data_IF_721966438668
#
_entry.id   IF_721966438668
#
_cell.length_a   1.000
_cell.length_b   1.000
_cell.length_c   1.000
_cell.angle_alpha   90.00
_cell.angle_beta   90.00
_cell.angle_gamma   90.00
#
_symmetry.space_group_name_H-M   'P 1'
#
loop_
_entity.id
_entity.type
_entity.pdbx_description
1 polymer ?
#
# COMPACT_ATOMS: atom_id res chain seq x y z
N UNK A 1 2.40 24.41 3.48
CA UNK A 1 3.35 24.91 4.31
C UNK A 1 2.99 25.59 5.37
N UNK A 2 3.94 25.56 6.66
CA UNK A 2 3.63 26.35 7.90
C UNK A 2 4.36 27.39 7.98
N UNK A 3 3.21 28.30 8.62
CA UNK A 3 3.47 29.90 8.73
C UNK A 3 3.07 30.18 10.29
N UNK A 4 4.61 30.54 10.89
CA UNK A 4 4.32 30.66 12.71
C UNK A 4 3.29 29.60 13.61
N UNK A 5 3.80 28.56 12.84
CA UNK A 5 2.38 27.17 13.77
C UNK A 5 1.25 27.19 13.16
N UNK A 6 1.16 27.83 11.71
CA UNK A 6 -0.22 27.88 11.58
C UNK A 6 -0.34 27.19 10.24
N UNK A 7 -0.76 25.58 10.18
CA UNK A 7 -0.63 24.87 8.89
C UNK A 7 -1.27 25.28 7.73
N UNK A 8 -0.73 25.61 6.66
CA UNK A 8 -1.47 26.83 5.33
C UNK A 8 -1.49 25.73 4.15
N UNK A 9 -2.46 25.66 3.58
CA UNK A 9 -2.29 25.33 1.86
C UNK A 9 -2.48 26.19 1.13
N UNK A 10 -2.16 26.15 -0.13
CA UNK A 10 -2.64 27.06 -1.51
C UNK A 10 -3.82 25.57 -1.93
N UNK A 11 -4.58 25.79 -2.37
CA UNK A 11 -5.80 25.57 -3.02
C UNK A 11 -6.76 25.96 -3.94
N UNK A 12 -7.59 25.49 -4.56
CA UNK A 12 -8.17 25.69 -5.72
C UNK A 12 -9.58 24.80 -5.24
N UNK A 13 -10.83 25.57 -5.82
CA UNK A 13 -12.02 24.58 -6.00
C UNK A 13 -12.04 23.81 -7.17
N UNK A 14 -12.81 22.65 -6.64
CA UNK A 14 -12.84 21.54 -7.56
C UNK A 14 -14.43 21.24 -8.32
N UNK A 15 -14.40 21.68 -9.11
CA UNK A 15 -15.74 21.08 -9.71
C UNK A 15 -15.99 19.82 -10.89
N UNK A 16 -16.56 18.61 -10.29
CA UNK A 16 -16.41 17.60 -11.19
C UNK A 16 -17.57 17.51 -11.92
N UNK A 17 -17.04 17.32 -13.62
CA UNK A 17 -17.90 16.97 -14.54
C UNK A 17 -18.34 15.60 -14.83
N UNK A 18 -19.30 14.87 -15.28
CA UNK A 18 -19.31 13.82 -16.05
C UNK A 18 -19.41 13.82 -17.71
N UNK A 19 -18.06 13.92 -17.94
CA UNK A 19 -17.45 14.15 -19.55
C UNK A 19 -16.45 13.57 -19.52
N UNK A 20 -15.57 12.65 -19.94
CA UNK A 20 -14.37 11.65 -19.67
C UNK A 20 -13.17 12.82 -20.89
N UNK A 21 -13.45 13.62 -21.37
CA UNK A 21 -12.35 14.62 -22.01
C UNK A 21 -11.79 15.94 -20.99
N UNK A 22 -12.91 16.12 -20.63
CA UNK A 22 -12.92 17.25 -19.46
C UNK A 22 -13.40 17.03 -17.94
N UNK A 23 -13.35 15.64 -17.26
CA UNK A 23 -13.55 15.80 -16.44
C UNK A 23 -13.67 16.55 -14.68
N UNK A 24 -12.75 17.97 -14.46
CA UNK A 24 -12.86 18.89 -13.90
C UNK A 24 -12.31 19.81 -14.35
N UNK A 25 -12.65 20.72 -13.51
CA UNK A 25 -12.26 22.57 -13.69
C UNK A 25 -11.82 22.82 -12.13
N UNK A 26 -11.03 23.21 -12.25
CA UNK A 26 -10.65 23.91 -11.07
C UNK A 26 -10.74 25.55 -10.94
N UNK A 27 -10.93 26.43 -9.93
CA UNK A 27 -11.70 27.49 -9.81
C UNK A 27 -10.20 28.13 -9.36
N UNK A 28 -10.40 29.47 -8.75
CA UNK A 28 -9.10 30.66 -8.31
C UNK A 28 -8.63 29.76 -6.96
N UNK A 29 -6.74 30.18 -7.19
CA UNK A 29 -6.31 29.52 -6.27
C UNK A 29 -6.39 30.47 -4.78
N UNK A 30 -6.65 30.01 -3.73
CA UNK A 30 -6.50 30.82 -2.46
C UNK A 30 -5.77 29.92 -1.23
N UNK A 31 -5.18 30.78 -0.08
CA UNK A 31 -4.34 29.86 0.19
C UNK A 31 -5.34 30.62 1.64
N UNK A 32 -5.83 29.20 2.51
CA UNK A 32 -6.33 28.83 3.82
C UNK A 32 -5.40 27.65 4.39
N UNK A 33 -6.09 28.08 6.08
CA UNK A 33 -5.43 27.46 6.64
C UNK A 33 -6.56 25.72 6.94
N UNK A 34 -5.42 24.97 7.25
CA UNK A 34 -5.75 23.34 7.39
C UNK A 34 -6.66 23.10 8.36
N UNK A 35 -6.64 24.11 8.99
CA UNK A 35 -7.60 23.82 10.61
C UNK A 35 -9.05 24.43 10.49
N UNK A 36 -9.61 25.00 8.89
CA UNK A 36 -10.74 25.81 8.23
C UNK A 36 -11.08 24.33 7.65
N UNK A 37 -10.90 23.78 7.68
CA UNK A 37 -11.22 22.20 6.81
C UNK A 37 -12.32 21.67 7.83
N UNK A 38 -13.24 21.35 6.99
CA UNK A 38 -13.59 20.06 7.98
C UNK A 38 -12.94 18.43 7.43
N UNK A 39 -12.32 17.83 6.37
CA UNK A 39 -11.95 16.78 6.18
C UNK A 39 -10.70 17.01 5.00
N UNK A 40 -9.77 16.23 5.40
CA UNK A 40 -8.71 16.11 4.38
C UNK A 40 -8.62 14.58 4.01
N UNK A 41 -8.40 14.65 2.59
CA UNK A 41 -7.95 13.28 2.16
C UNK A 41 -6.56 13.21 1.58
N UNK A 42 -5.62 12.23 2.53
CA UNK A 42 -4.08 12.60 2.02
C UNK A 42 -4.12 11.38 0.45
N UNK A 43 -4.48 11.79 -0.28
CA UNK A 43 -4.39 11.34 -1.44
C UNK A 43 -3.33 11.50 -2.38
N UNK A 44 -2.14 11.72 -2.05
CA UNK A 44 -0.84 11.31 -2.22
C UNK A 44 -0.28 10.41 -2.51
N UNK A 45 0.13 10.11 -3.64
CA UNK A 45 0.94 8.44 -4.32
C UNK A 45 2.50 8.52 -3.67
N UNK A 46 3.26 7.32 -3.12
CA UNK A 46 4.38 7.24 -3.01
C UNK A 46 5.17 7.83 -3.53
N UNK A 47 6.39 8.25 -3.41
CA UNK A 47 7.17 7.50 -2.47
C UNK A 47 7.08 8.25 -1.03
N UNK A 48 6.72 7.55 0.25
CA UNK A 48 6.85 8.10 1.46
C UNK A 48 8.57 8.20 1.94
N UNK A 49 8.73 9.75 1.39
CA UNK A 49 9.84 9.93 1.49
C UNK A 49 9.83 11.32 2.79
N UNK A 50 10.98 12.04 2.61
CA UNK A 50 11.07 13.19 4.04
C UNK A 50 9.58 14.23 3.72
N UNK A 51 9.31 14.57 2.48
CA UNK A 51 8.59 15.34 2.07
C UNK A 51 6.97 15.06 2.45
N UNK A 52 7.18 13.54 2.09
CA UNK A 52 5.69 12.98 2.21
C UNK A 52 5.39 13.35 4.43
N UNK A 53 6.36 12.76 4.52
CA UNK A 53 7.17 12.78 6.33
C UNK A 53 6.45 14.32 6.98
N UNK A 54 7.11 15.69 6.09
CA UNK A 54 7.04 16.79 6.44
C UNK A 54 5.07 17.23 6.16
N UNK A 55 4.81 16.64 5.36
CA UNK A 55 3.32 17.01 4.81
C UNK A 55 2.11 16.36 5.93
N UNK A 56 2.81 15.23 6.39
CA UNK A 56 2.13 14.58 7.57
C UNK A 56 2.05 15.10 9.01
N UNK A 57 3.33 15.67 9.26
CA UNK A 57 3.43 16.33 10.71
C UNK A 57 2.77 17.48 10.43
N UNK A 58 2.46 18.72 9.07
CA UNK A 58 1.69 19.73 8.82
C UNK A 58 -0.11 18.97 9.18
N UNK A 59 -0.50 18.10 9.19
CA UNK A 59 -1.30 17.48 8.69
C UNK A 59 -1.95 17.52 10.30
N UNK A 60 -0.87 16.84 11.03
CA UNK A 60 -1.16 16.61 12.66
C UNK A 60 -1.39 17.77 13.10
N UNK A 61 -0.73 18.80 13.13
CA UNK A 61 -1.33 20.13 13.44
C UNK A 61 -2.59 20.63 13.04
N UNK A 62 -3.47 20.21 11.72
CA UNK A 62 -4.47 20.51 11.51
C UNK A 62 -5.46 19.45 12.34
N UNK A 63 -5.17 18.16 12.64
CA UNK A 63 -5.34 17.24 13.52
C UNK A 63 -6.10 18.08 15.04
N UNK A 64 -4.83 18.41 15.49
CA UNK A 64 -5.18 19.18 16.85
C UNK A 64 -6.34 20.24 16.93
N UNK A 65 -6.42 20.74 15.64
CA UNK A 65 -7.17 21.80 15.54
C UNK A 65 -8.60 21.25 15.35
N UNK A 66 -8.63 20.51 15.00
CA UNK A 66 -10.13 19.43 14.80
C UNK A 66 -10.62 18.76 13.33
N UNK A 67 -9.43 19.20 12.49
CA UNK A 67 -9.61 18.86 10.82
C UNK A 67 -9.64 17.10 11.17
N UNK A 68 -11.07 16.65 10.07
CA UNK A 68 -10.29 15.12 10.14
C UNK A 68 -9.85 14.92 9.31
N UNK A 69 -8.75 13.92 9.51
CA UNK A 69 -7.34 13.60 8.21
C UNK A 69 -7.30 12.42 8.20
N UNK A 70 -7.60 11.86 6.94
CA UNK A 70 -7.95 10.60 6.39
C UNK A 70 -6.98 9.88 5.37
N UNK A 71 -6.12 9.19 5.89
CA UNK A 71 -5.87 8.62 7.17
C UNK A 71 -4.80 9.36 8.49
N UNK A 72 -4.93 8.92 9.73
CA UNK A 72 -4.49 9.69 10.60
C UNK A 72 -2.92 9.88 10.54
N UNK A 73 -2.76 11.22 10.96
CA UNK A 73 -1.15 11.59 10.23
C UNK A 73 -0.23 10.72 10.89
N UNK A 74 -0.11 10.53 12.31
CA UNK A 74 0.77 9.83 12.83
C UNK A 74 0.82 8.27 12.43
N UNK A 75 -0.49 7.79 12.04
CA UNK A 75 -0.39 6.18 11.56
C UNK A 75 0.21 6.23 9.85
N UNK A 76 0.25 7.20 9.04
CA UNK A 76 0.45 7.17 7.87
C UNK A 76 2.05 7.09 7.94
N UNK A 77 2.73 7.53 8.90
CA UNK A 77 4.18 7.57 9.36
C UNK A 77 4.31 5.89 10.43
N UNK A 78 3.38 5.76 11.05
CA UNK A 78 4.12 4.55 11.54
C UNK A 78 3.98 2.96 10.98
N UNK A 79 2.99 3.34 9.71
CA UNK A 79 2.67 1.91 9.12
C UNK A 79 3.13 2.12 7.40
N UNK A 80 4.16 1.52 7.11
CA UNK A 80 4.25 0.61 5.85
C UNK A 80 3.61 -0.18 5.53
N UNK A 81 3.45 -0.18 4.46
CA UNK A 81 2.05 -1.23 3.66
C UNK A 81 2.54 -2.92 3.64
N UNK A 82 3.92 -3.18 3.43
CA UNK A 82 4.31 -4.16 3.75
C UNK A 82 4.85 -4.94 4.96
N UNK A 83 5.35 -3.72 5.44
CA UNK A 83 6.26 -4.08 6.98
C UNK A 83 4.85 -4.41 7.82
N UNK A 84 3.91 -3.99 7.50
CA UNK A 84 2.79 -3.97 8.34
C UNK A 84 1.62 -5.47 8.45
N UNK A 85 2.29 -6.02 7.16
CA UNK A 85 1.69 -7.36 6.98
C UNK A 85 2.58 -8.25 8.28
N UNK A 86 3.15 -8.08 8.95
CA UNK A 86 3.62 -8.63 9.85
C UNK A 86 3.53 -9.25 11.33
N UNK A 87 2.84 -8.11 11.64
CA UNK A 87 1.23 -8.04 12.95
C UNK A 87 0.47 -9.23 12.70
N UNK A 88 0.14 -9.58 11.76
CA UNK A 88 -0.55 -10.76 11.05
C UNK A 88 -0.05 -11.85 10.33
N UNK A 89 0.56 -12.57 10.97
CA UNK A 89 1.57 -13.84 10.87
C UNK A 89 0.84 -14.96 10.41
N UNK A 90 0.17 -15.15 10.99
CA UNK A 90 -0.98 -16.12 10.47
C UNK A 90 -1.75 -15.82 9.01
N UNK A 91 -2.08 -14.66 8.55
CA UNK A 91 -2.60 -14.73 7.66
C UNK A 91 -1.85 -14.02 6.07
N UNK A 92 -0.29 -14.12 6.45
CA UNK A 92 0.41 -14.18 5.05
C UNK A 92 1.39 -15.29 4.77
N UNK A 93 1.56 -15.11 4.15
CA UNK A 93 2.94 -16.51 3.09
C UNK A 93 3.90 -16.29 3.77
N UNK A 94 5.36 -17.17 4.72
CA UNK A 94 6.19 -17.15 4.51
C UNK A 94 7.27 -16.48 4.22
N UNK A 95 7.39 -15.41 5.45
CA UNK A 95 7.87 -13.95 5.08
C UNK A 95 9.42 -13.30 5.79
N UNK A 96 10.26 -13.57 5.03
CA UNK A 96 11.67 -12.52 5.76
C UNK A 96 12.06 -11.16 4.97
N UNK A 97 12.10 -10.79 6.23
CA UNK A 97 12.40 -9.29 6.02
C UNK A 97 14.22 -9.30 6.27
N UNK A 98 15.13 -8.58 5.78
CA UNK A 98 15.99 -9.04 5.98
C UNK A 98 17.26 -7.67 5.14
N UNK A 99 18.59 -7.74 5.00
CA UNK A 99 19.49 -7.12 4.12
C UNK A 99 21.13 -8.27 3.81
N UNK A 100 20.92 -9.25 4.79
CA UNK A 100 21.58 -10.00 4.95
C UNK A 100 21.49 -11.46 3.96
N UNK A 101 22.62 -11.27 2.72
CA UNK A 101 22.46 -12.61 1.76
C UNK A 101 22.68 -13.78 2.05
N UNK A 102 23.10 -13.94 3.29
CA UNK A 102 23.26 -15.43 3.83
C UNK A 102 21.40 -15.83 4.26
N UNK A 103 21.20 -14.97 5.01
CA UNK A 103 19.72 -15.58 5.85
C UNK A 103 18.35 -15.49 4.39
N UNK A 104 18.88 -14.65 3.01
CA UNK A 104 17.95 -14.27 1.83
C UNK A 104 18.37 -16.09 1.10
N UNK A 105 19.49 -16.45 1.12
CA UNK A 105 20.12 -17.70 0.39
C UNK A 105 19.26 -19.28 1.08
N UNK A 106 19.22 -18.80 2.69
CA UNK A 106 18.71 -20.04 3.20
C UNK A 106 17.05 -20.18 3.02
N UNK A 107 16.78 -18.87 3.03
CA UNK A 107 14.64 -18.63 2.90
C UNK A 107 14.64 -19.18 1.52
N UNK A 108 15.67 -18.81 0.40
CA UNK A 108 14.99 -19.40 -1.23
C UNK A 108 15.39 -21.16 -0.70
N UNK A 109 16.33 -21.38 -0.20
CA UNK A 109 16.83 -23.22 -0.52
C UNK A 109 15.96 -23.54 0.69
N UNK A 110 14.85 -23.10 1.37
CA UNK A 110 13.95 -23.60 2.21
C UNK A 110 12.74 -23.70 1.26
N UNK A 111 12.27 -22.74 0.63
CA UNK A 111 10.96 -22.69 -0.32
C UNK A 111 10.91 -22.63 -1.46
N UNK A 112 11.96 -22.50 -2.31
CA UNK A 112 12.47 -22.98 -3.47
C UNK A 112 11.95 -22.06 -5.01
N UNK A 113 10.49 -21.19 -4.14
CA UNK A 113 10.21 -20.28 -5.31
C UNK A 113 9.54 -19.32 -4.45
N UNK A 114 10.38 -18.24 -4.46
CA UNK A 114 9.95 -16.76 -3.93
C UNK A 114 10.27 -15.40 -4.70
N UNK A 115 8.94 -15.01 -4.15
CA UNK A 115 9.33 -13.42 -4.79
C UNK A 115 9.78 -12.32 -3.57
N UNK A 116 10.93 -11.51 -4.27
CA UNK A 116 11.75 -10.50 -3.95
C UNK A 116 11.36 -9.17 -4.10
N UNK A 117 11.32 -8.62 -2.99
CA UNK A 117 10.18 -6.93 -3.69
C UNK A 117 11.38 -5.70 -2.57
N UNK A 118 11.28 -4.67 -3.06
CA UNK A 118 11.60 -3.81 -2.06
C UNK A 118 10.34 -3.37 -0.66
N UNK A 119 10.50 -2.65 0.01
CA UNK A 119 9.70 -2.23 0.60
C UNK A 119 9.03 -0.95 0.95
N UNK A 120 9.38 -0.18 -0.08
CA UNK A 120 9.17 1.10 -0.79
C UNK A 120 8.83 0.65 -2.30
N UNK A 121 8.23 1.66 -2.98
CA UNK A 121 7.67 1.41 -4.46
C UNK A 121 6.18 0.85 -4.17
N UNK A 122 5.58 1.33 -5.50
CA UNK A 122 4.24 0.53 -5.68
C UNK A 122 4.01 0.53 -7.32
N UNK A 123 2.68 -0.32 -7.78
CA UNK A 123 2.51 -0.50 -8.95
C UNK A 123 3.48 -1.86 -9.44
N UNK A 124 3.69 -2.28 -8.21
CA UNK A 124 5.01 -3.81 -8.73
C UNK A 124 6.18 -3.45 -8.87
N UNK A 125 6.82 -2.37 -8.85
CA UNK A 125 7.96 -1.78 -9.21
C UNK A 125 9.24 -2.84 -8.78
N UNK A 126 10.19 -3.11 -9.26
CA UNK A 126 11.11 -4.09 -8.92
C UNK A 126 10.55 -5.40 -8.08
N UNK A 127 9.26 -6.13 -8.61
CA UNK A 127 9.12 -7.37 -8.14
C UNK A 127 9.93 -8.60 -8.23
N UNK A 128 10.49 -9.16 -8.24
CA UNK A 128 11.55 -10.34 -8.82
C UNK A 128 10.82 -11.69 -8.22
N UNK A 129 10.42 -12.63 -9.34
CA UNK A 129 10.32 -14.22 -9.00
C UNK A 129 11.72 -14.77 -8.98
N UNK A 130 12.26 -15.62 -7.99
CA UNK A 130 12.71 -16.50 -8.37
C UNK A 130 12.79 -18.34 -8.04
N UNK A 131 12.78 -18.73 -8.71
CA UNK A 131 12.23 -19.61 -9.03
C UNK A 131 13.56 -21.54 -8.40
N UNK A 132 13.48 -22.37 -8.37
CA UNK A 132 14.28 -23.62 -7.83
C UNK A 132 15.42 -23.17 -8.63
N UNK A 133 15.52 -22.88 -9.94
CA UNK A 133 16.98 -22.82 -10.12
C UNK A 133 17.83 -21.54 -10.06
N UNK A 134 16.93 -20.83 -8.62
CA UNK A 134 17.84 -19.39 -8.32
C UNK A 134 18.73 -18.68 -9.13
N UNK A 135 18.10 -18.46 -10.14
CA UNK A 135 18.83 -17.51 -11.12
C UNK A 135 18.52 -16.12 -10.88
N UNK A 136 19.96 -15.80 -11.04
CA UNK A 136 19.80 -14.09 -10.81
C UNK A 136 19.63 -13.92 -9.19
N UNK A 137 19.27 -14.62 -8.52
CA UNK A 137 19.32 -14.37 -6.66
C UNK A 137 19.94 -13.45 -6.54
N UNK A 138 21.50 -13.88 -6.79
CA UNK A 138 22.61 -12.99 -5.96
C UNK A 138 22.64 -11.29 -6.42
N UNK A 139 22.14 -11.21 -7.82
CA UNK A 139 22.09 -9.79 -8.10
C UNK A 139 21.01 -8.81 -7.81
N UNK A 140 19.74 -9.97 -7.48
CA UNK A 140 18.50 -9.70 -7.03
C UNK A 140 18.44 -8.78 -5.64
N UNK A 141 19.43 -9.66 -4.61
CA UNK A 141 19.51 -8.96 -3.89
C UNK A 141 20.28 -8.15 -3.43
N UNK A 142 21.47 -7.97 -4.42
CA UNK A 142 22.78 -7.03 -4.17
C UNK A 142 21.85 -5.34 -4.28
N UNK A 143 20.68 -5.89 -5.81
CA UNK A 143 20.05 -4.80 -6.18
C UNK A 143 19.25 -4.46 -5.19
N UNK A 144 17.92 -5.04 -4.50
CA UNK A 144 17.03 -4.76 -3.67
C UNK A 144 17.45 -4.47 -2.51
N UNK A 145 18.77 -5.15 -1.98
CA UNK A 145 19.65 -4.25 -0.64
C UNK A 145 20.45 -3.09 -0.58
N UNK A 146 20.37 -2.54 -1.86
CA UNK A 146 21.83 -1.98 -2.21
C UNK A 146 22.94 -2.00 -1.26
N UNK A 147 23.81 -3.55 -2.11
CA UNK A 147 24.77 -4.14 -1.33
C UNK A 147 24.12 -4.27 -0.18
N UNK A 148 23.94 -4.79 0.16
CA UNK A 148 23.46 -4.95 1.98
C UNK A 148 23.23 -3.57 3.31
N UNK A 149 23.09 -2.65 2.37
CA UNK A 149 22.91 -0.66 3.47
C UNK A 149 21.23 -1.11 3.50
N UNK A 150 20.34 -1.54 2.59
CA UNK A 150 18.86 -1.46 2.86
C UNK A 150 18.20 -2.52 2.69
N UNK A 151 17.01 -2.74 3.51
CA UNK A 151 16.12 -3.68 3.96
C UNK A 151 15.08 -4.10 2.49
N UNK A 152 15.04 -5.79 2.76
CA UNK A 152 14.14 -6.18 1.34
C UNK A 152 12.83 -6.91 1.91
N UNK A 153 12.40 -6.99 1.34
CA UNK A 153 11.27 -8.30 1.71
C UNK A 153 11.33 -9.59 0.81
N UNK A 154 11.39 -10.77 1.28
CA UNK A 154 11.48 -12.17 0.57
C UNK A 154 10.09 -12.47 1.52
N UNK A 155 9.31 -13.50 0.34
CA UNK A 155 8.16 -14.02 0.27
C UNK A 155 8.28 -14.90 -0.23
N UNK A 156 7.38 -16.72 0.16
CA UNK A 156 6.93 -17.56 -0.50
C UNK A 156 6.40 -17.28 -1.59
N UNK A 157 6.62 -17.66 -2.75
CA UNK A 157 5.45 -17.77 -3.98
C UNK A 157 3.87 -18.45 -4.12
N UNK A 158 3.06 -17.35 -4.23
CA UNK A 158 1.77 -17.86 -3.94
C UNK A 158 1.18 -17.98 -5.95
N UNK A 159 1.24 -19.57 -5.71
CA UNK A 159 0.71 -19.52 -7.07
C UNK A 159 -0.84 -19.24 -7.92
N UNK A 160 -1.77 -18.64 -6.83
CA UNK A 160 -3.01 -18.24 -6.55
C UNK A 160 -2.75 -16.88 -6.94
N UNK A 161 -1.97 -16.44 -7.39
CA UNK A 161 -1.74 -15.20 -8.03
C UNK A 161 -2.11 -15.05 -9.92
N UNK A 162 -2.35 -16.60 -9.93
CA UNK A 162 -2.92 -16.98 -11.34
C UNK A 162 -4.60 -16.50 -11.49
N UNK A 163 -4.93 -16.14 -10.11
CA UNK A 163 -6.77 -15.68 -10.00
C UNK A 163 -6.83 -14.43 -9.74
N UNK A 164 -5.72 -13.72 -9.54
CA UNK A 164 -5.82 -12.54 -9.65
C UNK A 164 -4.92 -11.87 -7.92
N UNK A 165 -4.87 -10.90 -7.94
CA UNK A 165 -4.37 -9.92 -6.79
C UNK A 165 -5.69 -9.24 -6.78
N UNK A 166 -6.46 -9.26 -4.93
CA UNK A 166 -7.44 -8.79 -4.79
C UNK A 166 -7.23 -7.78 -3.98
N UNK A 167 -7.55 -7.04 -4.98
CA UNK A 167 -7.71 -5.07 -4.01
C UNK A 167 -9.47 -5.04 -2.90
N UNK A 168 -8.73 -5.05 -2.04
CA UNK A 168 -9.97 -5.28 -0.77
C UNK A 168 -10.00 -3.66 -0.20
N UNK A 169 -11.21 -3.23 0.05
CA UNK A 169 -11.52 -1.84 0.92
C UNK A 169 -11.83 -2.43 2.26
N UNK A 170 -11.38 -1.68 3.31
CA UNK A 170 -11.81 -1.61 4.29
C UNK A 170 -12.35 0.28 4.62
N UNK A 171 -13.54 -0.03 4.90
CA UNK A 171 -13.80 1.54 5.35
C UNK A 171 -14.33 2.01 6.79
N UNK A 172 -13.63 2.58 8.00
CA UNK A 172 -14.12 2.83 8.64
C UNK A 172 -14.32 1.30 9.75
N UNK A 173 -13.34 1.18 9.45
CA UNK A 173 -13.98 -0.57 9.98
C UNK A 173 -14.53 -1.38 9.04
N UNK A 174 -15.39 -1.30 8.19
CA UNK A 174 -16.26 -2.18 7.32
C UNK A 174 -15.75 -2.35 6.11
N UNK A 175 -16.09 -3.75 6.11
CA UNK A 175 -15.45 -4.04 5.00
C UNK A 175 -16.69 -4.52 3.54
N UNK A 176 -15.81 -3.57 2.53
CA UNK A 176 -16.38 -3.67 1.40
C UNK A 176 -16.96 -4.60 0.72
N UNK A 177 -18.29 -5.50 0.21
CA UNK A 177 -18.16 -6.81 0.10
C UNK A 177 -17.83 -7.05 -1.24
N UNK A 178 -17.54 -6.55 -2.01
CA UNK A 178 -16.80 -6.62 -3.37
C UNK A 178 -14.98 -6.51 -3.24
N UNK A 179 -14.21 -7.25 -3.82
CA UNK A 179 -13.08 -6.89 -4.24
C UNK A 179 -12.63 -6.44 -6.01
N UNK A 180 -11.70 -5.91 -6.01
CA UNK A 180 -11.44 -5.93 -7.48
C UNK A 180 -9.92 -6.60 -7.72
N UNK A 181 -10.12 -8.32 -7.79
CA UNK A 181 -9.12 -8.87 -8.79
C UNK A 181 -8.46 -8.24 -9.89
N UNK A 182 -7.16 -8.47 -9.78
CA UNK A 182 -6.30 -7.68 -10.56
C UNK A 182 -5.25 -9.27 -11.37
N UNK A 183 -5.87 -9.17 -12.48
CA UNK A 183 -5.45 -10.40 -13.15
C UNK A 183 -3.73 -10.00 -14.02
N UNK A 184 -2.72 -11.01 -13.73
CA UNK A 184 -1.75 -10.97 -14.43
C UNK A 184 -2.03 -11.28 -15.77
N UNK A 185 -1.14 -10.35 -16.59
CA UNK A 185 -1.42 -10.86 -18.49
C UNK A 185 -0.21 -11.80 -18.71
N UNK A 186 -0.56 -12.35 -20.14
CA UNK A 186 0.37 -13.69 -19.95
C UNK A 186 1.83 -13.43 -20.18
N UNK A 187 2.65 -14.32 -19.38
CA UNK A 187 4.03 -13.97 -19.37
C UNK A 187 4.79 -13.10 -17.56
N UNK A 188 3.30 -12.66 -17.20
CA UNK A 188 3.41 -11.42 -16.12
C UNK A 188 3.23 -12.47 -14.91
N UNK A 189 4.22 -11.91 -13.72
CA UNK A 189 3.85 -12.36 -12.27
C UNK A 189 3.09 -11.70 -11.08
N UNK A 190 2.89 -10.19 -12.06
CA UNK A 190 2.20 -9.03 -11.53
C UNK A 190 1.08 -8.75 -11.93
N UNK A 191 -0.39 -8.93 -10.95
CA UNK A 191 -1.62 -8.29 -11.29
C UNK A 191 -1.92 -7.12 -11.27
N UNK A 192 -0.83 -6.13 -10.94
CA UNK A 192 -1.08 -4.77 -11.09
C UNK A 192 -1.79 -3.80 -12.10
N UNK A 193 -2.38 -3.34 -12.34
CA UNK A 193 -3.22 -2.02 -13.40
C UNK A 193 -1.85 -1.48 -14.19
N UNK A 194 -1.09 -1.07 -13.53
CA UNK A 194 -0.19 -0.16 -13.61
C UNK A 194 0.89 -0.42 -14.92
N UNK A 195 0.76 -2.14 -14.81
CA UNK A 195 1.44 -2.79 -15.48
C UNK A 195 0.72 -3.91 -16.57
N UNK A 196 -0.24 -3.35 -16.74
CA UNK A 196 -1.18 -4.13 -17.85
C UNK A 196 -2.22 -4.88 -17.35
N UNK A 197 -2.06 -5.41 -16.18
CA UNK A 197 -2.99 -6.18 -15.13
C UNK A 197 -4.78 -6.57 -15.87
N UNK A 198 -5.14 -7.16 -15.79
CA UNK A 198 -7.09 -7.17 -15.71
C UNK A 198 -7.72 -6.97 -14.75
N UNK A 199 -8.17 -5.90 -14.30
CA UNK A 199 -9.24 -5.86 -13.47
C UNK A 199 -10.85 -6.70 -13.64
N UNK A 200 -10.91 -7.04 -12.48
CA UNK A 200 -12.24 -8.19 -12.37
C UNK A 200 -13.00 -7.85 -10.97
N UNK A 201 -13.98 -7.26 -11.42
CA UNK A 201 -15.00 -6.63 -9.97
C UNK A 201 -15.72 -8.36 -9.78
N UNK A 202 -15.71 -8.76 -8.10
CA UNK A 202 -15.94 -10.18 -7.52
C UNK A 202 -16.39 -9.69 -6.46
N UNK A 203 -17.43 -10.48 -6.05
CA UNK A 203 -17.71 -10.37 -4.12
C UNK A 203 -16.64 -11.89 -3.67
N UNK A 204 -16.58 -10.89 -1.95
CA UNK A 204 -15.34 -11.12 -1.06
C UNK A 204 -15.99 -13.07 -0.92
N UNK A 205 -14.68 -13.64 -0.95
CA UNK A 205 -14.90 -14.94 0.06
C UNK A 205 -15.43 -15.49 1.47
N UNK A 206 -15.73 -15.93 2.02
CA UNK A 206 -15.67 -16.11 3.21
C UNK A 206 -14.12 -16.06 4.20
N UNK A 207 -13.36 -16.61 3.26
CA UNK A 207 -11.81 -16.54 3.59
C UNK A 207 -11.22 -14.80 3.93
N UNK A 208 -12.02 -14.28 2.37
CA UNK A 208 -11.11 -12.99 2.49
C UNK A 208 -12.24 -12.08 3.60
N UNK A 209 -13.63 -12.05 3.99
CA UNK A 209 -14.07 -11.53 5.12
C UNK A 209 -13.35 -11.75 6.14
N UNK A 210 -12.74 -12.81 6.66
CA UNK A 210 -12.03 -13.62 7.39
C UNK A 210 -11.04 -13.06 8.12
N UNK A 211 -10.29 -12.65 6.72
CA UNK A 211 -8.84 -11.73 6.31
C UNK A 211 -9.26 -10.42 7.06
N UNK A 212 -10.40 -9.53 6.48
CA UNK A 212 -10.66 -7.67 6.36
C UNK A 212 -11.39 -8.19 7.92
N UNK A 213 -11.95 -9.07 8.50
CA UNK A 213 -12.36 -8.68 9.70
C UNK A 213 -11.54 -8.75 10.86
N UNK A 214 -10.57 -9.32 10.41
CA UNK A 214 -9.49 -10.25 11.53
C UNK A 214 -8.74 -8.47 11.86
N UNK A 215 -8.07 -7.85 10.93
CA UNK A 215 -7.16 -6.62 10.38
C UNK A 215 -8.18 -5.76 11.12
N UNK A 216 -9.47 -5.27 10.45
CA UNK A 216 -10.53 -4.44 10.71
C UNK A 216 -10.09 -3.46 12.13
N UNK A 217 -10.33 -4.43 13.26
CA UNK A 217 -10.33 -3.25 14.21
C UNK A 217 -9.04 -2.99 14.88
N UNK A 218 -7.63 -3.33 14.66
CA UNK A 218 -6.31 -2.77 14.64
C UNK A 218 -6.27 -1.46 13.42
N UNK A 219 -6.71 -1.68 12.35
CA UNK A 219 -7.37 -0.43 11.61
C UNK A 219 -7.79 0.74 12.18
N UNK A 220 -9.23 0.71 12.88
CA UNK A 220 -10.46 1.48 13.78
C UNK A 220 -8.88 1.74 14.91
N UNK A 221 -8.53 0.96 15.74
CA UNK A 221 -7.77 1.61 16.93
C UNK A 221 -6.37 2.77 16.64
N UNK A 222 -6.15 2.46 14.90
CA UNK A 222 -5.14 3.19 14.95
C UNK A 222 -5.59 4.38 13.88
N UNK A 223 -6.95 4.72 13.44
CA UNK A 223 -7.70 5.67 12.86
C UNK A 223 -7.31 5.44 11.65
N UNK A 224 -6.83 4.38 10.89
CA UNK A 224 -7.03 4.30 9.92
C UNK A 224 -7.96 4.01 8.72
N UNK A 225 -8.60 4.64 8.54
CA UNK A 225 -9.76 5.15 8.29
C UNK A 225 -10.26 4.57 7.12
N UNK A 226 -9.19 4.47 5.97
CA UNK A 226 -9.44 4.14 4.39
C UNK A 226 -8.98 3.28 4.18
N UNK A 227 -8.55 1.75 3.72
CA UNK A 227 -7.10 0.85 3.74
C UNK A 227 -7.72 0.02 2.61
N UNK A 228 -6.84 -0.40 1.66
CA UNK A 228 -6.85 -1.31 0.75
C UNK A 228 -5.68 -2.81 1.24
N UNK A 229 -6.65 -3.73 1.40
CA UNK A 229 -5.89 -5.13 1.30
C UNK A 229 -5.53 -5.26 0.01
N UNK A 230 -4.05 -5.92 -0.29
CA UNK A 230 -4.06 -7.03 -0.98
C UNK A 230 -4.09 -8.28 -0.74
N UNK A 231 -4.99 -9.48 -1.06
CA UNK A 231 -4.75 -10.96 -0.87
C UNK A 231 -4.54 -11.53 -2.24
N UNK A 232 -3.58 -12.53 -1.93
CA UNK A 232 -3.44 -13.05 -3.42
C UNK A 232 -4.01 -14.89 -3.00
N UNK A 233 -5.11 -15.49 -3.11
CA UNK A 233 -5.54 -16.89 -2.83
C UNK A 233 -6.34 -16.35 -1.03
N UNK A 234 -5.47 -17.18 0.02
CA UNK A 234 -5.95 -16.36 1.23
C UNK A 234 -4.96 -15.88 2.03
N UNK A 235 -4.03 -15.36 1.63
CA UNK A 235 -2.80 -14.39 1.78
C UNK A 235 -2.88 -13.13 1.94
N UNK A 236 -2.65 -12.30 3.26
CA UNK A 236 -2.61 -10.49 2.85
C UNK A 236 -0.73 -10.78 1.72
N UNK A 237 -1.01 -9.75 1.62
CA UNK A 237 0.67 -9.38 0.67
C UNK A 237 0.97 -7.90 0.90
N UNK A 238 -0.32 -6.95 1.56
CA UNK A 238 -0.02 -5.85 1.59
C UNK A 238 -1.38 -5.27 2.28
N UNK A 239 -1.23 -4.24 3.12
CA UNK A 239 -2.04 -3.51 3.78
C UNK A 239 -1.64 -1.45 3.50
N UNK A 240 -2.41 -1.56 2.65
CA UNK A 240 -2.34 -0.37 1.84
C UNK A 240 -2.69 0.94 2.62
N UNK A 241 -1.94 1.60 3.28
CA UNK A 241 -2.78 3.13 4.11
C UNK A 241 -2.50 4.84 3.59
N UNK A 242 -1.84 4.76 2.36
CA UNK A 242 -1.73 5.82 1.95
C UNK A 242 -2.38 6.82 0.94
N UNK A 243 -2.50 5.59 0.08
CA UNK A 243 -3.71 6.06 -1.09
C UNK A 243 -4.34 5.02 -1.98
N UNK A 244 -4.74 3.87 -1.50
CA UNK A 244 -5.52 2.66 -1.47
C UNK A 244 -6.66 3.30 -2.45
N UNK A 245 -6.87 2.87 -3.97
CA UNK A 245 -7.99 2.22 -4.67
C UNK A 245 -8.26 1.17 -5.12
#
# INVERSE_FOLDING_TARGET
YLQNGKPMSQMASLTVESNADKWFTLGDELHQSLAELDVILMRKDPPVDNEFIYATHMFELAEQAGTLVVNKAQSLRDFNEKLFTSWFPDLVADTLVTRDTKLVKAFHQKHKDIICKPLDGMGGSSIFRVKEDGNNLGVIIETLTELGTRYAMFQKFLPEIKDGDKRILIIDGQVVPYALARLPTKGENRGNLAVGGIGRAQPLSESDFKIAETIAPLLVEKGLIFVGLDVIGDRVTEINVTSPT
#
